data_IF_606468120715
#
_entry.id   IF_606468120715
#
_cell.length_a   1.000
_cell.length_b   1.000
_cell.length_c   1.000
_cell.angle_alpha   90.00
_cell.angle_beta   90.00
_cell.angle_gamma   90.00
#
_symmetry.space_group_name_H-M   'P 1'
#
loop_
_entity.id
_entity.type
_entity.pdbx_description
1 polymer ?
#
# COMPACT_ATOMS: atom_id res chain seq x y z
N UNK A 1 11.76 -0.88 -0.62
CA UNK A 1 10.20 -0.13 -0.99
C UNK A 1 9.42 -1.19 -1.64
N UNK A 2 8.30 -1.37 -0.65
CA UNK A 2 7.26 -2.35 -1.39
C UNK A 2 6.25 -1.60 -2.06
N UNK A 3 6.72 -2.36 -3.74
CA UNK A 3 5.40 -1.78 -4.50
C UNK A 3 4.05 -2.58 -5.12
N UNK A 4 3.27 -2.32 -5.14
CA UNK A 4 1.85 -2.98 -5.30
C UNK A 4 1.49 -2.53 -6.88
N UNK A 5 1.51 -3.12 -7.69
CA UNK A 5 1.16 -2.87 -8.98
C UNK A 5 -0.25 -3.19 -9.32
N UNK A 6 -1.07 -2.61 -9.59
CA UNK A 6 -2.67 -2.84 -10.30
C UNK A 6 -2.97 -2.68 -11.45
N UNK A 7 -3.62 -3.53 -12.10
CA UNK A 7 -4.44 -3.72 -13.54
C UNK A 7 -4.64 -2.30 -13.83
N UNK A 8 -4.66 -1.85 -13.02
CA UNK A 8 -4.92 -0.04 -13.18
C UNK A 8 -3.63 0.80 -12.54
N UNK A 9 -2.63 1.45 -13.25
CA UNK A 9 -1.63 2.15 -13.34
C UNK A 9 -1.36 3.00 -12.14
N UNK A 10 -2.17 2.30 -10.95
CA UNK A 10 -1.94 3.01 -9.52
C UNK A 10 -0.99 2.22 -8.33
N UNK A 11 0.52 3.28 -8.48
CA UNK A 11 1.46 2.55 -7.12
C UNK A 11 0.75 3.40 -5.85
N UNK A 12 1.30 2.22 -4.60
CA UNK A 12 1.13 2.83 -3.30
C UNK A 12 2.22 2.52 -2.41
N UNK A 13 2.71 3.64 -2.04
CA UNK A 13 4.09 3.90 -1.57
C UNK A 13 4.08 3.74 0.20
N UNK A 14 4.69 3.46 0.80
CA UNK A 14 4.44 2.98 2.55
C UNK A 14 6.13 4.02 3.17
N UNK A 15 5.27 5.35 4.05
CA UNK A 15 6.76 4.93 4.91
C UNK A 15 6.37 5.65 6.54
N UNK A 16 6.87 5.82 7.50
CA UNK A 16 6.06 5.89 8.23
C UNK A 16 7.09 7.30 9.25
N UNK A 17 6.02 8.11 9.61
CA UNK A 17 6.75 9.46 10.72
C UNK A 17 5.95 10.09 11.78
N UNK A 18 6.88 10.29 12.66
CA UNK A 18 5.99 11.27 14.04
C UNK A 18 6.05 12.49 13.38
N UNK A 19 4.57 12.60 14.24
CA UNK A 19 4.03 13.93 13.86
C UNK A 19 4.27 15.18 15.24
N UNK A 20 4.39 16.55 14.82
CA UNK A 20 4.49 17.40 16.07
C UNK A 20 2.91 17.36 16.71
N UNK A 21 2.82 18.20 17.92
CA UNK A 21 1.47 18.43 18.56
C UNK A 21 0.62 20.03 17.31
N UNK A 22 -0.11 20.29 17.13
CA UNK A 22 -0.80 21.36 16.26
C UNK A 22 -1.48 22.25 17.75
N UNK A 23 -0.97 23.21 17.29
CA UNK A 23 -2.02 24.58 18.39
C UNK A 23 -2.76 25.21 17.58
N UNK A 24 -4.11 25.68 18.27
CA UNK A 24 -4.59 26.80 17.78
C UNK A 24 -5.00 27.88 18.47
N UNK A 25 -5.00 29.29 17.78
CA UNK A 25 -4.48 30.50 18.24
C UNK A 25 -5.82 30.83 18.96
N UNK A 26 -7.31 30.44 18.96
CA UNK A 26 -8.04 30.79 19.51
C UNK A 26 -8.98 29.79 19.88
N UNK A 27 -10.05 29.65 21.61
CA UNK A 27 -11.08 28.91 21.80
C UNK A 27 -12.37 29.33 20.25
N UNK A 28 -12.27 30.09 19.70
CA UNK A 28 -13.27 30.52 18.92
C UNK A 28 -13.01 29.28 17.37
N UNK A 29 -11.23 29.63 16.91
CA UNK A 29 -10.87 28.37 16.06
C UNK A 29 -11.24 26.81 16.66
N UNK A 30 -10.77 27.00 17.64
CA UNK A 30 -11.39 25.25 18.28
C UNK A 30 -12.52 24.61 18.26
N UNK A 31 -13.33 25.55 18.49
CA UNK A 31 -15.14 25.35 18.72
C UNK A 31 -15.42 24.98 17.35
N UNK A 32 -15.07 26.41 15.82
CA UNK A 32 -15.30 26.09 14.36
C UNK A 32 -14.71 24.70 14.28
N UNK A 33 -13.27 24.54 14.73
CA UNK A 33 -13.13 22.89 13.85
C UNK A 33 -14.03 21.65 14.17
N UNK A 34 -14.83 21.42 15.29
CA UNK A 34 -15.96 20.39 15.64
C UNK A 34 -17.42 20.33 14.69
N UNK A 35 -17.44 21.87 14.19
CA UNK A 35 -18.65 22.34 13.13
C UNK A 35 -18.20 22.12 11.59
N UNK A 36 -16.94 22.24 11.07
CA UNK A 36 -16.56 21.76 10.34
C UNK A 36 -15.21 20.78 9.53
N UNK A 37 -15.44 19.21 10.31
CA UNK A 37 -14.60 18.53 10.78
C UNK A 37 -13.72 17.95 9.36
N UNK A 38 -14.43 18.70 8.18
CA UNK A 38 -13.27 17.83 6.76
C UNK A 38 -12.61 19.17 6.30
N UNK A 39 -12.84 20.49 7.02
CA UNK A 39 -12.26 21.88 6.50
C UNK A 39 -10.55 22.34 7.91
N UNK A 40 -10.42 20.99 8.43
CA UNK A 40 -10.27 21.62 10.01
C UNK A 40 -9.20 20.94 10.85
N UNK A 41 -8.15 20.84 10.62
CA UNK A 41 -7.34 19.96 11.29
C UNK A 41 -7.17 19.69 12.78
N UNK A 42 -8.10 18.82 13.27
CA UNK A 42 -8.81 18.69 14.47
C UNK A 42 -7.81 17.76 14.98
N UNK A 43 -6.80 16.67 14.96
CA UNK A 43 -6.60 16.14 15.70
C UNK A 43 -5.61 14.91 14.69
N UNK A 44 -4.35 15.09 15.50
CA UNK A 44 -2.69 14.39 14.24
C UNK A 44 -3.18 13.52 13.67
N UNK A 45 -4.01 12.16 14.15
CA UNK A 45 -4.30 11.22 13.44
C UNK A 45 -5.27 11.25 12.36
N UNK A 46 -6.50 12.12 12.15
CA UNK A 46 -7.12 12.60 11.03
C UNK A 46 -6.86 13.37 10.04
N UNK A 47 -5.72 14.56 10.46
CA UNK A 47 -5.09 15.50 9.71
C UNK A 47 -4.02 16.34 10.56
N UNK A 48 -2.96 16.40 9.82
CA UNK A 48 -1.25 16.66 10.52
C UNK A 48 -0.59 16.89 9.10
N UNK A 49 -0.82 18.64 9.26
CA UNK A 49 0.08 18.99 8.29
C UNK A 49 1.48 18.87 7.80
N UNK A 50 2.32 18.17 8.72
CA UNK A 50 3.79 17.60 8.44
C UNK A 50 3.64 16.42 7.65
N UNK A 51 2.48 15.95 8.36
CA UNK A 51 1.83 14.50 7.43
C UNK A 51 1.04 14.51 5.88
N UNK A 52 0.32 15.74 6.18
CA UNK A 52 -0.23 15.96 5.17
C UNK A 52 0.30 16.55 3.73
N UNK A 53 1.53 17.16 4.12
CA UNK A 53 3.14 18.03 3.10
C UNK A 53 3.79 16.98 2.59
N UNK A 54 3.90 15.39 2.97
CA UNK A 54 4.73 14.24 2.36
C UNK A 54 3.91 13.55 1.83
N UNK A 55 2.59 13.54 1.89
CA UNK A 55 1.75 13.17 1.12
C UNK A 55 1.26 13.43 0.26
N UNK A 56 1.07 14.59 0.06
CA UNK A 56 0.86 15.39 -1.07
C UNK A 56 2.20 15.60 -2.19
N UNK A 57 3.11 15.41 -1.84
CA UNK A 57 4.82 15.26 -2.01
C UNK A 57 4.76 13.74 -2.69
N UNK A 58 4.25 13.14 -2.19
CA UNK A 58 4.94 11.49 -2.44
C UNK A 58 3.74 11.32 -3.57
N UNK A 59 2.44 11.92 -3.45
CA UNK A 59 1.28 11.83 -4.61
C UNK A 59 2.20 11.84 -5.68
N UNK A 60 2.52 13.53 -5.69
CA UNK A 60 3.37 14.40 -6.67
C UNK A 60 4.45 13.76 -7.58
N UNK A 61 5.03 13.20 -6.67
CA UNK A 61 6.12 12.20 -7.49
C UNK A 61 5.76 11.22 -8.24
N UNK A 62 4.78 10.33 -7.49
CA UNK A 62 4.23 9.23 -7.95
C UNK A 62 3.27 9.58 -9.53
N UNK A 63 2.83 10.60 -9.27
CA UNK A 63 1.86 10.87 -10.53
C UNK A 63 0.36 10.57 -10.17
N UNK A 64 0.04 10.50 -8.12
CA UNK A 64 -1.09 9.30 -8.37
C UNK A 64 -1.97 11.13 -7.62
N UNK A 65 -2.98 10.42 -7.17
CA UNK A 65 -4.46 11.36 -7.02
C UNK A 65 -4.04 11.87 -5.69
N UNK A 66 -3.73 11.08 -4.78
CA UNK A 66 -2.97 10.78 -3.53
C UNK A 66 -2.11 10.01 -2.51
N UNK A 67 -1.83 9.76 -1.24
CA UNK A 67 -0.83 9.31 -0.78
C UNK A 67 -1.37 9.24 0.64
N UNK A 68 -1.11 8.23 1.54
CA UNK A 68 -1.34 8.10 2.80
C UNK A 68 -0.57 7.76 3.24
N UNK A 69 -0.23 8.13 4.71
CA UNK A 69 0.72 7.92 5.73
C UNK A 69 0.25 7.02 6.74
N UNK A 70 0.96 5.71 7.10
CA UNK A 70 0.78 4.73 8.24
C UNK A 70 1.24 4.44 8.61
N UNK A 71 1.13 3.95 10.31
CA UNK A 71 2.24 3.89 11.39
C UNK A 71 3.41 3.30 11.03
N UNK A 72 3.21 2.13 9.96
CA UNK A 72 4.36 1.22 9.82
C UNK A 72 4.39 0.83 8.19
N UNK A 73 5.48 0.25 7.16
CA UNK A 73 5.18 -0.48 6.36
C UNK A 73 4.15 -1.43 6.50
N UNK A 74 4.37 -2.60 7.18
CA UNK A 74 3.37 -3.95 7.37
C UNK A 74 1.97 -2.71 7.28
N UNK A 75 1.54 -1.93 7.69
CA UNK A 75 0.70 -1.32 8.30
C UNK A 75 -0.55 -1.16 6.53
N UNK A 76 0.81 -0.37 5.92
CA UNK A 76 0.64 -0.09 4.49
C UNK A 76 0.23 -0.53 3.68
N UNK A 77 1.03 -2.16 3.46
CA UNK A 77 1.04 -3.26 2.66
C UNK A 77 -0.22 -3.51 2.97
N UNK A 78 -0.72 -4.06 4.43
CA UNK A 78 -2.10 -4.53 4.48
C UNK A 78 -2.95 -3.90 4.22
N UNK A 79 -3.05 -2.28 4.56
CA UNK A 79 -4.08 -1.27 3.94
C UNK A 79 -4.35 -1.46 2.48
N UNK A 80 -3.41 -1.67 1.66
CA UNK A 80 -3.14 -1.45 0.13
C UNK A 80 -4.01 -2.91 -0.11
N UNK A 81 -3.32 -3.52 0.22
CA UNK A 81 -4.28 -4.83 -0.02
C UNK A 81 -5.69 -5.19 -0.11
N UNK A 82 -6.54 -4.79 1.20
CA UNK A 82 -7.31 -4.43 1.94
C UNK A 82 -7.89 -3.11 1.15
N UNK A 83 -7.94 -2.27 -0.04
CA UNK A 83 -8.31 -1.14 -0.44
C UNK A 83 -8.54 -2.30 -2.25
N UNK A 84 -7.77 -3.17 -2.01
CA UNK A 84 -8.13 -3.40 -3.37
C UNK A 84 -8.94 -4.92 -3.64
N UNK A 85 -8.55 -5.42 -2.80
CA UNK A 85 -8.96 -7.11 -2.26
C UNK A 85 -9.94 -7.50 -1.14
N UNK A 86 -11.07 -7.88 -1.60
CA UNK A 86 -12.24 -8.59 -0.46
C UNK A 86 -12.08 -9.68 -0.69
N UNK A 87 -13.36 -10.35 0.27
CA UNK A 87 -13.18 -11.65 0.53
C UNK A 87 -13.86 -12.03 -0.39
N UNK A 88 -12.80 -13.48 -0.63
CA UNK A 88 -13.02 -14.09 -2.11
C UNK A 88 -12.31 -13.85 -3.00
N UNK A 89 -11.84 -12.83 -2.81
CA UNK A 89 -10.84 -12.16 -3.96
C UNK A 89 -9.23 -12.86 -4.01
N UNK A 90 -8.31 -12.88 -5.24
CA UNK A 90 -6.74 -13.33 -4.82
C UNK A 90 -5.98 -12.21 -5.62
N UNK A 91 -4.71 -12.43 -5.24
CA UNK A 91 -3.93 -11.58 -5.91
C UNK A 91 -2.48 -12.32 -5.83
N UNK A 92 -1.62 -12.28 -6.61
CA UNK A 92 -0.65 -12.55 -6.96
C UNK A 92 0.80 -11.73 -6.66
N UNK A 93 1.47 -12.48 -5.60
CA UNK A 93 2.78 -12.13 -5.03
C UNK A 93 4.21 -12.63 -5.29
N UNK A 94 5.66 -12.39 -5.74
CA UNK A 94 6.66 -13.07 -5.87
C UNK A 94 7.02 -13.63 -4.85
N UNK A 95 7.57 -14.60 -4.69
CA UNK A 95 8.21 -15.36 -3.50
C UNK A 95 9.57 -14.56 -2.65
N UNK A 96 10.38 -13.64 -3.46
CA UNK A 96 11.56 -12.90 -3.09
C UNK A 96 10.99 -11.60 -2.47
N UNK A 97 10.23 -11.85 -1.44
CA UNK A 97 9.62 -10.65 -0.51
C UNK A 97 10.06 -10.81 0.77
N UNK A 98 9.75 -9.48 1.91
CA UNK A 98 10.43 -9.23 3.60
C UNK A 98 9.48 -10.84 4.15
N UNK A 99 9.87 -11.67 4.52
CA UNK A 99 9.37 -12.48 5.96
C UNK A 99 7.98 -12.23 6.57
N UNK A 100 8.24 -10.85 6.91
CA UNK A 100 6.74 -10.39 7.47
C UNK A 100 6.00 -10.24 6.37
N UNK A 101 5.91 -10.44 5.35
CA UNK A 101 4.91 -9.41 4.37
C UNK A 101 4.71 -11.53 4.19
N UNK A 102 5.54 -11.93 3.69
CA UNK A 102 5.11 -13.75 3.54
C UNK A 102 3.82 -14.35 4.90
N UNK A 103 4.28 -13.49 6.05
CA UNK A 103 3.53 -14.17 7.47
C UNK A 103 1.75 -13.45 7.26
N UNK A 104 1.70 -11.89 6.92
CA UNK A 104 0.98 -11.27 6.35
C UNK A 104 0.23 -12.02 5.50
N UNK A 105 0.42 -12.23 3.87
CA UNK A 105 -0.13 -13.30 3.10
C UNK A 105 -0.89 -14.40 3.31
N UNK A 106 0.13 -15.61 3.91
CA UNK A 106 -0.04 -16.95 3.98
C UNK A 106 -0.98 -16.75 5.33
N UNK A 107 -0.94 -16.20 6.59
CA UNK A 107 -1.89 -16.32 7.05
C UNK A 107 -2.97 -15.39 8.02
N UNK A 108 -2.71 -13.74 7.66
CA UNK A 108 -3.57 -12.66 8.31
C UNK A 108 -4.17 -12.95 7.06
N UNK A 109 -3.85 -12.55 5.49
CA UNK A 109 -5.26 -12.39 4.54
C UNK A 109 -6.04 -13.14 4.63
N UNK A 110 -5.56 -14.52 4.52
CA UNK A 110 -6.33 -16.18 4.33
C UNK A 110 -7.36 -15.53 5.38
N UNK A 111 -7.27 -15.82 6.51
CA UNK A 111 -8.23 -15.75 7.71
C UNK A 111 -8.96 -14.48 7.88
N UNK A 112 -8.96 -13.69 6.36
CA UNK A 112 -9.97 -12.13 5.92
C UNK A 112 -10.63 -13.17 4.60
N UNK A 113 -10.13 -14.30 3.98
CA UNK A 113 -10.67 -14.57 2.92
C UNK A 113 -10.35 -13.89 1.75
N UNK A 114 -9.20 -13.91 1.74
CA UNK A 114 -8.05 -13.21 0.64
C UNK A 114 -7.02 -14.23 0.63
N UNK A 115 -6.93 -14.89 -0.88
CA UNK A 115 -5.73 -15.45 -1.44
C UNK A 115 -4.95 -14.81 -1.84
N UNK A 116 -3.25 -14.99 -1.47
CA UNK A 116 -2.16 -14.59 -2.10
C UNK A 116 -1.70 -15.91 -3.03
N UNK A 117 -1.21 -15.65 -3.89
CA UNK A 117 -0.87 -16.80 -5.36
C UNK A 117 0.32 -16.57 -4.83
N UNK A 118 1.90 -17.34 -4.63
CA UNK A 118 3.22 -17.08 -4.78
C UNK A 118 3.70 -17.70 -5.90
N UNK A 119 4.80 -16.91 -6.57
CA UNK A 119 5.16 -17.05 -7.82
C UNK A 119 6.83 -17.05 -7.79
N UNK A 120 7.42 -17.67 -8.37
CA UNK A 120 9.33 -16.96 -8.89
C UNK A 120 8.91 -16.00 -9.56
N UNK A 121 10.08 -14.69 -9.17
CA UNK A 121 10.16 -13.69 -9.83
C UNK A 121 10.93 -13.89 -11.07
N UNK A 122 11.42 -15.08 -11.08
CA UNK A 122 12.08 -15.56 -12.64
C UNK A 122 11.82 -16.78 -12.90
N UNK A 123 10.42 -16.76 -12.71
CA UNK A 123 9.24 -17.79 -13.12
C UNK A 123 9.12 -17.55 -15.16
N UNK A 124 8.86 -18.54 -15.79
CA UNK A 124 8.20 -17.86 -17.31
C UNK A 124 7.37 -17.22 -17.16
N UNK A 125 6.63 -16.35 -18.39
CA UNK A 125 5.78 -15.50 -18.65
C UNK A 125 4.04 -16.71 -18.33
N UNK A 126 4.12 -17.48 -19.01
CA UNK A 126 3.72 -18.18 -19.28
C UNK A 126 2.79 -19.15 -17.81
N UNK A 127 4.14 -19.36 -16.74
CA UNK A 127 4.12 -19.63 -15.54
C UNK A 127 2.91 -18.88 -14.80
N UNK A 128 3.73 -17.38 -14.80
CA UNK A 128 2.83 -16.62 -13.94
C UNK A 128 1.35 -16.39 -14.74
N UNK A 129 1.44 -16.32 -15.65
CA UNK A 129 -0.34 -16.25 -16.58
C UNK A 129 -0.79 -17.23 -15.78
N UNK A 130 -0.32 -18.47 -15.89
CA UNK A 130 -1.35 -19.55 -15.30
C UNK A 130 -1.33 -19.08 -13.73
N UNK A 131 -0.84 -18.34 -13.09
CA UNK A 131 -1.38 -18.10 -11.99
C UNK A 131 -2.45 -16.73 -11.71
N UNK A 132 -3.01 -16.42 -12.67
CA UNK A 132 -3.89 -15.87 -12.82
C UNK A 132 -5.31 -16.39 -12.95
N UNK A 133 -6.21 -15.87 -11.99
CA UNK A 133 -7.47 -16.25 -11.50
C UNK A 133 -8.92 -15.39 -11.51
N UNK A 134 -9.80 -15.68 -12.68
CA UNK A 134 -11.08 -14.52 -12.10
C UNK A 134 -10.83 -13.32 -11.70
N UNK A 135 -10.74 -13.74 -10.56
CA UNK A 135 -10.67 -13.07 -8.84
C UNK A 135 -9.45 -12.35 -8.54
N UNK A 136 -8.67 -12.61 -9.67
CA UNK A 136 -7.15 -11.70 -9.28
C UNK A 136 -7.52 -10.47 -9.68
N UNK A 137 -6.88 -9.51 -8.69
CA UNK A 137 -7.29 -8.19 -8.83
C UNK A 137 -5.98 -7.23 -8.23
N UNK A 138 -4.57 -8.18 -7.96
CA UNK A 138 -3.63 -7.35 -8.31
C UNK A 138 -2.14 -7.97 -8.07
N UNK A 139 -0.79 -7.74 -8.32
CA UNK A 139 0.35 -8.27 -8.23
C UNK A 139 1.14 -7.23 -7.58
N UNK A 140 1.69 -8.42 -6.04
CA UNK A 140 2.34 -7.32 -5.26
C UNK A 140 4.07 -8.12 -5.61
N UNK A 141 5.03 -6.89 -5.42
CA UNK A 141 6.66 -7.49 -5.21
C UNK A 141 7.04 -6.29 -5.14
N UNK A 142 8.50 -6.75 -4.39
CA UNK A 142 9.01 -5.81 -3.94
C UNK A 142 10.35 -5.40 -4.63
N UNK A 143 10.73 -4.58 -5.11
CA UNK A 143 11.42 -3.71 -6.04
C UNK A 143 13.00 -4.34 -5.93
N UNK A 144 13.45 -4.18 -4.80
CA UNK A 144 14.82 -5.26 -4.68
C UNK A 144 14.16 -6.17 -3.34
N UNK A 145 14.77 -7.44 -3.31
CA UNK A 145 13.81 -8.50 -2.92
C UNK A 145 15.33 -8.68 -1.06
N UNK A 146 14.76 -8.91 -0.40
CA UNK A 146 15.16 -8.73 1.10
C UNK A 146 14.70 -9.99 1.45
N UNK A 147 15.50 -11.24 2.03
CA UNK A 147 17.31 -10.58 2.21
C UNK A 147 18.08 -10.56 0.80
N UNK A 148 17.14 -11.47 -0.32
CA UNK A 148 17.63 -12.19 -1.50
C UNK A 148 18.26 -10.67 -2.07
N UNK A 149 18.13 -9.60 -2.32
CA UNK A 149 18.66 -8.77 -3.10
C UNK A 149 18.45 -9.00 -4.63
N UNK A 150 17.06 -9.52 -4.79
CA UNK A 150 16.55 -9.92 -6.56
C UNK A 150 16.32 -8.73 -6.55
N UNK A 151 16.41 -8.40 -7.75
CA UNK A 151 15.17 -6.95 -8.71
C UNK A 151 14.32 -7.40 -9.23
N UNK A 152 13.28 -7.09 -9.23
CA UNK A 152 12.35 -7.38 -10.18
C UNK A 152 11.89 -6.29 -11.09
N UNK A 153 11.88 -7.43 -12.43
CA UNK A 153 11.40 -6.77 -13.64
C UNK A 153 9.84 -6.10 -13.34
N UNK A 154 9.85 -4.81 -12.87
CA UNK A 154 8.57 -3.93 -13.09
C UNK A 154 7.30 -4.42 -14.31
N UNK A 155 8.18 -3.83 -15.19
CA UNK A 155 7.53 -3.80 -16.15
C UNK A 155 7.28 -5.39 -17.07
N UNK A 156 7.94 -5.91 -16.60
CA UNK A 156 7.56 -7.62 -17.43
C UNK A 156 6.24 -7.97 -16.54
N UNK A 157 6.37 -8.13 -15.01
CA UNK A 157 5.20 -8.17 -14.39
C UNK A 157 4.15 -7.54 -14.60
N UNK A 158 3.86 -6.12 -14.96
CA UNK A 158 3.19 -5.31 -15.33
C UNK A 158 2.39 -5.74 -16.74
N UNK A 159 3.28 -6.41 -17.75
CA UNK A 159 2.74 -6.54 -19.35
C UNK A 159 2.07 -7.74 -18.94
N UNK A 160 2.50 -8.82 -17.91
CA UNK A 160 1.57 -9.68 -18.06
C UNK A 160 0.34 -9.87 -17.15
N UNK A 161 0.18 -8.70 -16.29
CA UNK A 161 -1.09 -8.50 -15.52
C UNK A 161 -2.18 -7.49 -16.48
#
# INVERSE_FOLDING_TARGET
MQDIIRKTRNRVWSRSYRAPHMYNDSTEEVASVFDEPTKSLIYSRFANPTVMAVEDKIAELEGGVGAMCTTSGQAATLLSILNICKAGDSFISTTEIYGGTVNLFSFTLKKLGIECIFVDANASDEEIDKAFQPNTKAVFGETIANPALTVLDISRFADIA
#
